data_IF_675858603050
#
_entry.id   IF_675858603050
#
_cell.length_a   1.000
_cell.length_b   1.000
_cell.length_c   1.000
_cell.angle_alpha   90.00
_cell.angle_beta   90.00
_cell.angle_gamma   90.00
#
_symmetry.space_group_name_H-M   'P 1'
#
loop_
_entity.id
_entity.type
_entity.pdbx_description
1 polymer ?
#
# COMPACT_ATOMS: atom_id res chain seq x y z
N UNK A 1 -7.79 -6.05 -13.13
CA UNK A 1 -9.05 -5.49 -12.01
C UNK A 1 -8.92 -4.37 -11.92
N UNK A 2 -9.63 -3.46 -12.24
CA UNK A 2 -10.28 -2.53 -11.23
C UNK A 2 -11.29 -2.48 -10.51
N UNK A 3 -10.84 -2.13 -8.98
CA UNK A 3 -12.07 -2.57 -7.85
C UNK A 3 -12.75 -0.99 -7.08
N UNK A 4 -13.58 -1.36 -6.80
CA UNK A 4 -14.10 -0.47 -6.24
C UNK A 4 -13.60 -0.34 -4.72
N UNK A 5 -13.89 0.80 -4.29
CA UNK A 5 -13.78 0.36 -2.60
C UNK A 5 -14.51 -0.77 -1.83
N UNK A 6 -13.91 -1.32 -0.93
CA UNK A 6 -14.62 -2.69 -0.38
C UNK A 6 -14.36 -4.06 -1.31
N UNK A 7 -14.19 -3.80 -2.10
CA UNK A 7 -14.07 -4.81 -3.34
C UNK A 7 -12.83 -5.76 -2.66
N UNK A 8 -12.81 -7.23 -3.34
CA UNK A 8 -11.57 -7.85 -3.16
C UNK A 8 -11.54 -8.75 -4.50
N UNK A 9 -10.09 -8.96 -4.90
CA UNK A 9 -10.58 -10.57 -5.81
C UNK A 9 -8.84 -11.17 -4.93
N UNK A 10 -8.44 -12.71 -5.86
CA UNK A 10 -8.19 -13.55 -5.48
C UNK A 10 -6.45 -12.98 -6.51
N UNK A 11 -5.16 -13.24 -6.19
CA UNK A 11 -4.37 -13.18 -6.74
C UNK A 11 -4.31 -14.54 -7.27
N UNK A 12 -3.44 -14.55 -8.73
CA UNK A 12 -3.26 -15.51 -9.55
C UNK A 12 -1.88 -16.22 -8.55
N UNK A 13 -1.51 -17.82 -8.49
CA UNK A 13 -0.43 -17.97 -8.03
C UNK A 13 0.89 -17.07 -8.90
N UNK A 14 1.61 -16.50 -7.63
CA UNK A 14 2.65 -15.54 -7.83
C UNK A 14 3.29 -15.46 -7.10
N UNK A 15 4.74 -15.46 -7.17
CA UNK A 15 6.38 -15.46 -6.53
C UNK A 15 6.19 -14.35 -5.45
N UNK A 16 5.71 -12.63 -6.04
CA UNK A 16 5.89 -11.17 -5.83
C UNK A 16 5.02 -10.61 -6.28
N UNK A 17 4.77 -9.54 -5.76
CA UNK A 17 3.63 -8.40 -6.19
C UNK A 17 4.74 -6.94 -5.77
N UNK A 18 4.42 -5.94 -6.22
CA UNK A 18 4.54 -4.89 -6.68
C UNK A 18 3.45 -3.56 -6.15
N UNK A 19 3.58 -3.25 -5.34
CA UNK A 19 2.38 -2.36 -5.32
C UNK A 19 2.57 -1.15 -5.24
N UNK A 20 2.29 -0.23 -6.31
CA UNK A 20 2.65 1.33 -6.44
C UNK A 20 0.96 2.39 -6.38
N UNK A 21 1.16 3.33 -5.70
CA UNK A 21 0.41 4.23 -5.30
C UNK A 21 0.66 5.47 -6.46
N UNK A 22 0.42 6.35 -6.55
CA UNK A 22 0.30 7.22 -7.40
C UNK A 22 -0.45 8.30 -7.61
N UNK A 23 0.40 9.52 -6.71
CA UNK A 23 -0.79 11.27 -6.94
C UNK A 23 -0.18 12.19 -7.36
N UNK A 24 -1.03 13.27 -7.92
CA UNK A 24 -0.36 14.45 -8.43
C UNK A 24 0.48 15.54 -7.08
N UNK A 25 1.76 15.72 -8.20
CA UNK A 25 2.24 16.41 -7.24
C UNK A 25 1.92 18.22 -6.83
N UNK A 26 1.92 18.47 -5.75
CA UNK A 26 1.18 19.54 -4.92
C UNK A 26 2.63 20.12 -4.74
N UNK A 27 2.55 21.53 -4.48
CA UNK A 27 3.62 21.92 -3.53
C UNK A 27 3.15 22.12 -2.33
N UNK A 28 3.88 22.00 -1.30
CA UNK A 28 4.01 21.93 0.07
C UNK A 28 2.82 21.11 0.56
N UNK A 29 2.90 19.97 0.01
CA UNK A 29 2.08 18.44 0.67
C UNK A 29 2.91 17.86 0.27
N UNK A 30 3.38 16.82 0.46
CA UNK A 30 4.55 15.83 1.03
C UNK A 30 3.72 14.42 1.03
N UNK A 31 3.79 13.10 0.50
CA UNK A 31 3.20 12.28 0.66
C UNK A 31 3.83 11.38 0.69
N UNK A 32 3.88 10.11 1.21
CA UNK A 32 4.43 8.40 1.37
C UNK A 32 3.85 7.16 1.23
N UNK A 33 4.20 6.31 0.53
CA UNK A 33 3.19 5.02 1.02
C UNK A 33 4.16 4.29 1.69
N UNK A 34 3.30 3.58 2.65
CA UNK A 34 4.05 2.75 3.70
C UNK A 34 3.11 1.56 3.86
N UNK A 35 4.19 0.03 4.24
CA UNK A 35 3.48 -0.69 4.66
C UNK A 35 3.66 -1.27 5.80
N UNK A 36 2.54 -2.07 6.34
CA UNK A 36 1.92 -2.10 7.61
C UNK A 36 2.14 -4.08 7.57
N UNK A 37 2.87 -4.45 8.40
CA UNK A 37 2.46 -5.36 8.61
C UNK A 37 1.24 -6.43 9.51
N UNK A 38 0.41 -7.25 8.82
CA UNK A 38 -0.53 -7.23 10.41
C UNK A 38 -0.30 -8.74 10.74
N UNK A 39 -0.32 -8.79 11.94
CA UNK A 39 -0.26 -10.02 12.68
C UNK A 39 -1.84 -9.91 13.30
N UNK A 40 -3.04 -11.07 13.55
CA UNK A 40 -4.40 -10.35 14.04
C UNK A 40 -4.99 -9.35 13.89
N UNK A 41 -4.65 -8.52 12.93
CA UNK A 41 -4.68 -6.30 12.27
C UNK A 41 -4.13 -5.89 13.44
N UNK A 42 -3.15 -6.51 13.83
CA UNK A 42 -2.08 -5.27 14.56
C UNK A 42 -0.84 -5.21 14.28
N UNK A 43 -0.08 -4.44 13.73
CA UNK A 43 1.37 -4.83 13.63
C UNK A 43 2.30 -5.22 15.27
N UNK A 44 3.25 -5.91 14.94
CA UNK A 44 4.35 -6.68 16.46
C UNK A 44 4.73 -5.83 16.62
N UNK A 45 5.60 -4.51 16.15
CA UNK A 45 6.53 -3.28 16.70
C UNK A 45 6.62 -2.77 15.33
N UNK A 46 7.88 -1.79 15.48
CA UNK A 46 8.47 -1.17 14.98
C UNK A 46 9.22 -1.46 13.14
N UNK A 47 9.50 -3.01 13.57
CA UNK A 47 10.04 -4.06 12.28
C UNK A 47 9.39 -3.87 11.69
N UNK A 48 7.84 -3.95 11.80
CA UNK A 48 6.69 -4.36 10.87
C UNK A 48 6.21 -3.06 10.07
N UNK A 49 6.84 -1.99 9.91
CA UNK A 49 6.48 -0.95 9.45
C UNK A 49 7.21 -0.72 8.40
N UNK A 50 6.87 -0.40 6.94
CA UNK A 50 7.86 -0.40 6.04
C UNK A 50 8.18 1.29 5.07
N UNK A 51 8.61 1.69 4.97
CA UNK A 51 8.41 3.08 3.92
C UNK A 51 10.12 3.85 4.03
N UNK A 52 9.95 4.75 2.81
CA UNK A 52 11.32 4.90 2.79
C UNK A 52 12.13 4.93 3.83
N UNK A 53 12.24 5.44 4.91
CA UNK A 53 13.00 5.45 6.55
C UNK A 53 13.52 4.35 7.13
N UNK A 54 12.52 3.19 6.97
CA UNK A 54 12.63 2.00 7.06
C UNK A 54 12.50 0.84 6.01
N UNK A 55 13.47 0.63 4.90
CA UNK A 55 13.04 0.50 3.50
C UNK A 55 12.33 -1.17 3.35
N UNK A 56 12.81 -1.71 4.74
CA UNK A 56 12.59 -3.28 4.72
C UNK A 56 12.27 -4.38 5.66
N UNK A 57 11.27 -5.26 5.78
CA UNK A 57 10.87 -5.75 6.87
C UNK A 57 12.67 -6.72 7.24
N UNK A 58 11.99 -6.95 8.43
CA UNK A 58 12.95 -8.03 8.96
C UNK A 58 13.07 -9.26 8.07
N UNK A 59 12.85 -9.57 7.72
CA UNK A 59 13.05 -10.65 7.08
C UNK A 59 13.19 -10.39 5.15
N UNK A 60 12.91 -9.23 4.95
CA UNK A 60 13.18 -8.40 3.89
C UNK A 60 12.29 -9.05 2.60
N UNK A 61 10.77 -9.63 3.08
CA UNK A 61 9.83 -9.88 2.14
C UNK A 61 9.48 -8.83 1.80
N UNK A 62 9.02 -7.22 2.25
CA UNK A 62 8.75 -6.81 2.13
C UNK A 62 9.81 -5.03 2.02
N UNK A 63 9.85 -4.70 0.98
CA UNK A 63 11.22 -3.62 0.59
C UNK A 63 10.24 -2.66 -0.30
N UNK A 64 10.89 -1.05 0.63
CA UNK A 64 10.42 0.03 -0.43
C UNK A 64 10.95 -0.11 -1.68
N UNK A 65 10.46 0.15 -3.12
CA UNK A 65 11.62 -0.10 -4.03
C UNK A 65 11.28 1.18 -4.24
N UNK A 66 11.18 2.34 -4.38
CA UNK A 66 11.70 3.40 -4.58
C UNK A 66 10.37 4.77 -4.64
N UNK A 67 10.52 5.60 -4.88
CA UNK A 67 9.34 6.70 -5.06
C UNK A 67 10.14 7.85 -5.66
N UNK A 68 9.51 8.37 -6.78
CA UNK A 68 9.62 9.23 -7.73
C UNK A 68 8.68 10.40 -7.93
N UNK A 69 9.57 11.62 -8.22
CA UNK A 69 8.94 12.71 -8.45
C UNK A 69 8.93 13.20 -9.41
N UNK A 70 7.79 14.14 -10.14
CA UNK A 70 7.71 14.71 -11.41
C UNK A 70 6.23 15.51 -11.63
N UNK A 71 5.40 15.51 -12.62
CA UNK A 71 4.20 16.07 -12.60
C UNK A 71 3.21 15.13 -11.87
N UNK A 72 3.53 13.56 -11.60
CA UNK A 72 3.19 12.69 -10.71
C UNK A 72 4.41 12.36 -9.89
N UNK A 73 4.14 12.21 -8.59
CA UNK A 73 5.01 10.77 -7.91
C UNK A 73 4.13 9.67 -7.71
N UNK A 74 5.12 9.03 -7.89
CA UNK A 74 4.87 7.09 -7.77
C UNK A 74 5.65 6.83 -6.64
N UNK A 75 5.55 6.25 -5.93
CA UNK A 75 5.83 5.36 -4.82
C UNK A 75 5.56 3.99 -4.80
N UNK A 76 6.91 3.14 -4.46
CA UNK A 76 6.51 1.71 -4.79
C UNK A 76 6.84 0.72 -3.58
N UNK A 77 6.50 -0.37 -3.23
CA UNK A 77 7.14 -1.18 -1.73
C UNK A 77 6.38 -2.70 -3.08
N UNK A 78 7.71 -3.83 -2.74
CA UNK A 78 7.59 -4.74 -3.33
C UNK A 78 7.69 -6.20 -2.15
N UNK A 79 6.55 -6.60 -2.69
CA UNK A 79 6.33 -8.05 -1.52
C UNK A 79 6.84 -9.24 -2.11
N UNK A 80 7.31 -9.67 -1.46
CA UNK A 80 8.21 -11.46 -1.81
C UNK A 80 6.92 -12.49 -0.91
N UNK A 81 6.29 -13.19 -1.83
CA UNK A 81 5.19 -13.61 -1.12
C UNK A 81 5.36 -15.11 -0.55
N UNK A 82 6.37 -15.52 -1.48
CA UNK A 82 6.86 -16.74 -1.31
C UNK A 82 8.13 -17.06 0.13
N UNK A 83 7.30 -17.83 0.92
CA UNK A 83 7.84 -18.24 2.62
C UNK A 83 7.37 -16.84 3.25
N UNK A 84 6.51 -15.89 3.18
CA UNK A 84 5.90 -15.01 3.82
C UNK A 84 5.88 -15.63 5.21
N UNK A 85 6.09 -14.74 6.31
CA UNK A 85 6.11 -15.37 7.80
C UNK A 85 4.59 -15.65 8.17
N UNK A 86 4.63 -16.61 8.54
CA UNK A 86 3.41 -17.71 9.00
C UNK A 86 2.47 -16.58 9.69
N UNK A 87 3.07 -15.62 10.59
CA UNK A 87 2.78 -15.11 11.84
C UNK A 87 1.69 -13.74 11.03
N UNK A 88 2.22 -13.25 9.93
CA UNK A 88 1.34 -12.22 9.48
C UNK A 88 0.57 -12.58 8.24
N UNK A 89 -0.59 -12.16 9.28
CA UNK A 89 -1.80 -12.60 7.65
C UNK A 89 -2.60 -11.71 6.40
N UNK A 90 -1.92 -10.27 6.77
CA UNK A 90 -2.18 -9.05 6.09
C UNK A 90 -0.83 -8.13 6.22
N UNK A 91 -1.17 -7.62 4.68
CA UNK A 91 -0.07 -6.25 4.66
C UNK A 91 -1.02 -5.02 4.31
N UNK A 92 -1.30 -3.82 4.81
CA UNK A 92 -1.68 -2.93 4.26
C UNK A 92 -0.74 -1.95 4.00
N UNK A 93 -1.08 -1.56 2.85
CA UNK A 93 -0.71 0.18 2.14
C UNK A 93 -1.58 0.87 2.64
N UNK A 94 -0.52 2.10 2.92
CA UNK A 94 -1.06 2.90 3.50
C UNK A 94 -0.46 4.40 2.93
N UNK A 95 -1.16 5.63 2.33
CA UNK A 95 -0.30 6.86 2.26
C UNK A 95 -0.99 8.04 3.06
N UNK A 96 0.68 8.54 3.71
CA UNK A 96 0.38 9.95 4.72
C UNK A 96 0.87 10.71 4.05
N UNK A 97 -0.38 12.31 4.57
CA UNK A 97 0.56 13.30 3.66
C UNK A 97 0.65 14.09 5.12
N UNK A 98 1.74 15.02 4.74
CA UNK A 98 2.50 16.16 5.72
C UNK A 98 2.31 17.56 4.48
N UNK A 99 1.97 18.32 5.70
CA UNK A 99 1.63 19.66 5.46
C UNK A 99 0.47 19.78 4.72
N UNK A 100 -0.38 19.54 4.92
CA UNK A 100 -2.10 19.24 4.52
C UNK A 100 -2.33 17.96 4.64
N UNK A 101 -4.10 17.57 4.06
CA UNK A 101 -4.83 16.49 4.22
C UNK A 101 -4.56 15.79 2.69
N UNK A 102 -5.03 14.78 2.71
CA UNK A 102 -4.60 13.88 1.57
C UNK A 102 -5.87 14.45 0.49
N UNK A 103 -7.00 15.17 0.63
CA UNK A 103 -7.64 15.92 -0.22
C UNK A 103 -6.82 16.85 -1.04
N UNK A 104 -6.29 17.01 -0.76
CA UNK A 104 -5.15 18.34 -1.12
C UNK A 104 -4.39 17.61 -2.75
N UNK A 105 -3.93 16.04 -2.70
CA UNK A 105 -3.44 15.40 -3.41
C UNK A 105 -4.38 15.30 -4.52
N UNK A 106 -5.57 15.38 -4.62
CA UNK A 106 -6.54 14.83 -5.50
C UNK A 106 -6.68 13.07 -5.12
N UNK A 107 -7.33 12.67 -6.53
CA UNK A 107 -7.10 10.72 -6.33
C UNK A 107 -6.17 10.25 -6.39
N UNK A 108 -6.02 9.52 -5.39
CA UNK A 108 -4.89 8.58 -5.38
C UNK A 108 -4.83 6.84 -5.97
N UNK A 109 -3.92 6.72 -7.18
CA UNK A 109 -4.26 5.27 -7.64
C UNK A 109 -3.25 4.65 -7.42
N UNK A 110 -3.76 3.44 -6.80
CA UNK A 110 -3.28 2.44 -6.32
C UNK A 110 -3.18 1.02 -6.78
N UNK A 111 -2.24 0.36 -7.62
CA UNK A 111 -2.04 -0.41 -8.36
C UNK A 111 -1.31 -1.64 -7.49
N UNK A 112 -1.71 -3.19 -8.36
CA UNK A 112 -0.95 -4.44 -7.78
C UNK A 112 -0.79 -4.94 -8.72
N UNK A 113 0.78 -5.19 -9.06
CA UNK A 113 1.55 -5.97 -10.47
C UNK A 113 2.01 -6.76 -9.72
N UNK A 114 2.37 -8.09 -10.55
CA UNK A 114 3.01 -8.97 -10.73
C UNK A 114 4.53 -9.09 -10.89
N UNK A 115 5.20 -10.08 -10.49
CA UNK A 115 6.53 -9.68 -10.82
C UNK A 115 7.33 -9.62 -12.51
N UNK A 116 6.41 -9.99 -13.35
CA UNK A 116 6.81 -9.36 -14.57
C UNK A 116 6.14 -7.84 -14.80
N UNK A 117 5.51 -7.53 -13.80
CA UNK A 117 5.22 -6.20 -14.45
C UNK A 117 3.44 -6.35 -14.98
N UNK A 118 3.15 -7.50 -15.11
CA UNK A 118 1.42 -7.84 -15.63
C UNK A 118 0.52 -7.20 -14.27
N UNK A 119 -0.52 -6.58 -14.80
CA UNK A 119 -1.38 -6.14 -13.88
C UNK A 119 -2.35 -6.71 -13.66
N UNK A 120 -2.53 -7.11 -11.56
CA UNK A 120 -3.47 -7.82 -11.23
C UNK A 120 -4.95 -7.10 -10.86
N UNK A 121 -4.29 -5.65 -10.28
CA UNK A 121 -5.37 -4.84 -9.79
C UNK A 121 -4.97 -3.78 -9.66
N UNK A 122 -6.07 -2.88 -9.70
CA UNK A 122 -6.15 -1.38 -9.01
C UNK A 122 -7.12 -0.71 -8.62
N UNK A 123 -6.91 0.24 -8.21
CA UNK A 123 -8.06 0.96 -7.01
C UNK A 123 -7.78 2.51 -7.51
N UNK A 124 -8.98 3.49 -7.08
CA UNK A 124 -8.68 4.80 -6.93
C UNK A 124 -9.24 5.51 -5.71
N UNK A 125 -8.78 5.68 -4.99
CA UNK A 125 -9.02 6.24 -4.08
C UNK A 125 -9.10 7.91 -3.87
N UNK A 126 -10.49 8.17 -3.35
CA UNK A 126 -11.11 9.66 -3.50
C UNK A 126 -11.69 10.07 -2.52
N UNK A 127 -12.66 11.03 -2.60
CA UNK A 127 -13.51 11.52 -1.58
C UNK A 127 -12.87 11.64 -0.28
N UNK A 128 -11.78 11.82 -0.20
CA UNK A 128 -10.71 12.17 1.01
C UNK A 128 -11.25 13.24 1.90
N UNK A 129 -11.28 14.06 2.76
CA UNK A 129 -11.39 15.47 3.49
C UNK A 129 -10.46 16.10 4.29
N UNK A 130 -10.25 15.86 5.44
CA UNK A 130 -9.38 15.72 6.40
C UNK A 130 -8.32 14.90 6.99
N UNK A 131 -9.20 13.90 6.07
CA UNK A 131 -7.70 13.01 6.34
C UNK A 131 -6.29 13.07 6.43
N UNK A 132 -5.06 12.62 7.10
CA UNK A 132 -3.89 12.56 7.00
C UNK A 132 -3.14 11.24 6.41
N UNK A 133 -4.16 10.43 6.62
CA UNK A 133 -3.18 9.12 5.84
C UNK A 133 -4.30 8.28 5.80
N UNK A 134 -4.21 7.45 4.88
CA UNK A 134 -5.53 6.24 4.76
C UNK A 134 -4.79 5.25 4.10
N UNK A 135 -5.36 3.69 4.24
CA UNK A 135 -5.22 2.24 3.84
C UNK A 135 -5.80 2.42 2.52
N UNK A 136 -5.27 2.36 1.31
CA UNK A 136 -5.63 2.70 -0.16
C UNK A 136 -5.93 0.67 -0.27
N UNK A 137 -5.18 -0.21 -0.29
CA UNK A 137 -5.10 -1.79 -0.66
C UNK A 137 -4.71 -2.51 0.86
N UNK A 138 -4.82 -3.48 0.97
CA UNK A 138 -4.55 -4.78 1.73
C UNK A 138 -4.31 -6.05 0.66
N UNK A 139 -2.82 -6.51 0.71
CA UNK A 139 -3.19 -7.54 0.51
C UNK A 139 -3.01 -8.90 1.96
N UNK A 140 -3.87 -9.93 2.00
CA UNK A 140 -4.11 -10.97 2.88
C UNK A 140 -4.39 -12.10 2.71
N UNK A 141 -4.16 -13.00 3.32
CA UNK A 141 -4.08 -14.90 2.87
C UNK A 141 -5.58 -15.40 3.39
N UNK A 142 -5.94 -15.91 2.53
CA UNK A 142 -7.48 -16.59 3.02
C UNK A 142 -6.81 -18.19 2.35
N UNK A 143 -6.29 -18.82 3.61
CA UNK A 143 -6.03 -20.15 3.59
C UNK A 143 -4.29 -19.92 3.10
N UNK A 144 -4.23 -20.99 1.75
CA UNK A 144 -2.54 -20.92 1.14
C UNK A 144 -2.62 -20.48 0.30
N UNK A 145 -3.83 -19.22 0.12
CA UNK A 145 -3.81 -18.26 -0.91
C UNK A 145 -4.05 -16.95 -0.64
N UNK A 146 -3.18 -15.84 -1.41
CA UNK A 146 -3.58 -14.21 -1.51
C UNK A 146 -4.21 -13.73 -2.25
N UNK A 147 -4.76 -12.87 -1.66
CA UNK A 147 -5.81 -11.66 -2.07
C UNK A 147 -5.54 -10.59 -2.07
N UNK A 148 -5.95 -9.44 -2.71
CA UNK A 148 -5.97 -8.15 -2.37
C UNK A 148 -7.26 -7.63 -2.40
N UNK A 149 -7.38 -6.44 -1.48
CA UNK A 149 -8.96 -5.60 -1.20
C UNK A 149 -8.59 -3.97 -1.07
N UNK A 150 -9.64 -3.40 -1.84
CA UNK A 150 -9.38 -2.04 -1.86
C UNK A 150 -9.92 -1.94 -0.69
N UNK A 151 -9.49 -0.71 -0.17
CA UNK A 151 -9.89 -0.15 1.78
C UNK A 151 -10.46 1.25 1.62
N UNK A 152 -9.34 2.10 1.39
CA UNK A 152 -9.76 4.01 0.99
C UNK A 152 -10.66 4.03 1.86
N UNK A 153 -10.06 3.53 3.59
CA UNK A 153 -10.21 4.17 4.88
C UNK A 153 -9.19 4.93 5.07
N UNK A 154 -9.24 6.45 5.56
CA UNK A 154 -8.77 7.26 6.20
C UNK A 154 -8.72 7.94 7.55
N UNK A 155 -7.74 8.18 8.05
CA UNK A 155 -7.63 8.83 9.47
C UNK A 155 -6.63 10.02 9.46
N UNK A 156 -7.95 11.01 10.37
CA UNK A 156 -7.64 12.15 10.69
C UNK A 156 -5.92 12.15 11.23
N UNK A 157 -6.10 11.91 12.17
CA UNK A 157 -4.62 11.32 12.96
C UNK A 157 -3.21 11.19 12.88
N UNK A 158 -3.68 10.30 11.58
CA UNK A 158 -2.25 9.34 10.56
C UNK A 158 -2.95 8.23 11.52
N UNK A 159 -1.75 7.09 11.24
CA UNK A 159 -2.14 5.36 11.05
C UNK A 159 -1.26 5.43 12.96
#
# INVERSE_FOLDING_TARGET
MQLTKGANTALPPTRSVTVTCTWAAVAGLEADLSALLLAGGRVRGDADFVFYNQPASADRRVVHAGKRAGGEVTDRIDVDLDGFDDAVDAVAFAVSADGGSLAGLGPVRASVSGGSGEPLASFVMDGLDAETAAVAVELYRRGAQWKVRAVGQGYRDGL
#
